data_IF_489020004955
#
_entry.id   IF_489020004955
#
_cell.length_a   1.000
_cell.length_b   1.000
_cell.length_c   1.000
_cell.angle_alpha   90.00
_cell.angle_beta   90.00
_cell.angle_gamma   90.00
#
_symmetry.space_group_name_H-M   'P 1'
#
loop_
_entity.id
_entity.type
_entity.pdbx_description
1 polymer ?
#
# COMPACT_ATOMS: atom_id res chain seq x y z
N UNK A 1 11.80 -7.11 3.99
CA UNK A 1 10.77 -6.49 4.48
C UNK A 1 9.77 -5.79 3.04
N UNK A 2 9.31 -6.04 3.04
CA UNK A 2 8.79 -6.53 1.37
C UNK A 2 7.80 -5.19 1.33
N UNK A 3 7.37 -4.35 2.49
CA UNK A 3 6.31 -2.64 2.27
C UNK A 3 7.68 -1.88 1.59
N UNK A 4 8.76 -1.59 2.01
CA UNK A 4 10.06 -0.75 1.77
C UNK A 4 10.22 -0.83 0.42
N UNK A 5 10.50 -2.02 -0.01
CA UNK A 5 10.60 -2.32 -1.15
C UNK A 5 9.75 -2.06 -2.65
N UNK A 6 8.49 -2.25 -2.06
CA UNK A 6 7.03 -1.92 -2.98
C UNK A 6 6.76 -0.37 -3.36
N UNK A 7 7.56 0.41 -2.39
CA UNK A 7 7.15 1.55 -2.27
C UNK A 7 8.44 2.25 -2.75
N UNK A 8 9.59 1.57 -3.34
CA UNK A 8 11.13 1.93 -3.81
C UNK A 8 10.71 1.24 -5.20
N UNK A 9 10.22 0.41 -5.89
CA UNK A 9 10.09 0.02 -6.61
C UNK A 9 8.87 1.29 -7.80
N UNK A 10 7.88 1.34 -7.15
CA UNK A 10 7.03 2.56 -7.50
C UNK A 10 7.70 3.79 -7.37
N UNK A 11 8.48 4.27 -6.87
CA UNK A 11 9.44 5.08 -7.04
C UNK A 11 9.94 5.39 -8.24
N UNK A 12 10.64 3.85 -8.00
CA UNK A 12 11.79 3.42 -9.77
C UNK A 12 11.22 4.12 -10.68
N UNK A 13 9.55 3.28 -10.89
CA UNK A 13 9.03 3.50 -12.17
C UNK A 13 8.32 5.04 -12.35
N UNK A 14 8.01 5.45 -11.43
CA UNK A 14 7.64 6.99 -11.58
C UNK A 14 9.19 7.69 -11.91
N UNK A 15 10.05 7.49 -11.77
CA UNK A 15 11.58 7.78 -12.22
C UNK A 15 11.93 7.40 -13.88
N UNK A 16 10.90 6.63 -14.38
CA UNK A 16 11.20 5.79 -15.40
C UNK A 16 12.48 4.64 -15.27
N UNK A 17 12.81 4.47 -14.39
CA UNK A 17 14.18 3.12 -14.17
C UNK A 17 13.40 2.45 -14.17
N UNK A 18 12.04 1.69 -14.38
CA UNK A 18 11.83 0.52 -14.17
C UNK A 18 10.39 0.51 -15.97
N UNK A 19 10.38 -0.49 -16.42
CA UNK A 19 9.83 -0.29 -17.53
C UNK A 19 8.04 -0.29 -17.08
N UNK A 20 7.00 -0.36 -18.29
CA UNK A 20 5.33 -0.47 -17.99
C UNK A 20 5.44 -1.95 -17.79
N UNK A 21 6.05 -2.76 -19.03
CA UNK A 21 6.10 -4.53 -19.20
C UNK A 21 6.42 -4.99 -17.43
N UNK A 22 7.65 -4.60 -17.13
CA UNK A 22 8.06 -5.09 -15.67
C UNK A 22 7.18 -4.49 -14.47
N UNK A 23 6.68 -3.37 -14.57
CA UNK A 23 5.33 -3.08 -13.51
C UNK A 23 4.35 -4.08 -13.47
N UNK A 24 3.83 -4.44 -14.90
CA UNK A 24 2.70 -5.27 -15.45
C UNK A 24 2.86 -6.28 -14.79
N UNK A 25 3.97 -7.04 -14.71
CA UNK A 25 4.14 -8.49 -14.49
C UNK A 25 4.22 -7.68 -12.61
N UNK A 26 5.32 -7.24 -12.06
CA UNK A 26 4.80 -6.97 -10.56
C UNK A 26 3.30 -6.88 -9.80
N UNK A 27 2.59 -6.20 -10.93
CA UNK A 27 1.20 -6.45 -10.33
C UNK A 27 0.42 -8.13 -10.39
N UNK A 28 0.79 -8.22 -11.60
CA UNK A 28 -0.01 -9.78 -11.50
C UNK A 28 0.58 -10.86 -10.44
N UNK A 29 1.65 -10.77 -10.28
CA UNK A 29 2.31 -11.67 -9.12
C UNK A 29 2.26 -11.15 -7.65
N UNK A 30 1.78 -9.62 -6.99
CA UNK A 30 1.17 -9.06 -6.08
C UNK A 30 0.00 -9.34 -6.51
N UNK A 31 -0.70 -9.26 -7.05
CA UNK A 31 -2.33 -10.21 -7.41
C UNK A 31 -2.26 -11.33 -6.38
N UNK A 32 -1.67 -12.36 -7.26
CA UNK A 32 -2.16 -13.51 -7.42
C UNK A 32 -1.84 -13.74 -5.20
N UNK A 33 -0.58 -13.22 -4.54
CA UNK A 33 -0.03 -13.57 -3.20
C UNK A 33 -1.00 -12.82 -2.78
N UNK A 34 -1.54 -11.45 -2.97
CA UNK A 34 -2.08 -11.21 -2.04
C UNK A 34 -3.86 -12.12 -1.64
N UNK A 35 -4.44 -12.40 -3.09
CA UNK A 35 -5.68 -13.32 -3.45
C UNK A 35 -5.45 -14.46 -2.48
N UNK A 36 -4.31 -15.23 -2.69
CA UNK A 36 -3.82 -16.53 -2.25
C UNK A 36 -4.13 -16.11 -1.16
N UNK A 37 -3.15 -14.76 -0.25
CA UNK A 37 -2.83 -15.02 1.28
C UNK A 37 -4.17 -14.83 1.81
N UNK A 38 -5.01 -13.41 1.21
CA UNK A 38 -6.36 -13.72 2.03
C UNK A 38 -7.08 -15.02 2.17
N UNK A 39 -7.18 -15.72 0.71
CA UNK A 39 -7.89 -16.73 1.05
C UNK A 39 -7.72 -18.01 1.70
N UNK A 40 -6.12 -17.91 1.88
CA UNK A 40 -5.48 -19.20 3.34
C UNK A 40 -5.24 -18.61 4.67
N UNK A 41 -5.18 -17.23 5.06
CA UNK A 41 -5.45 -16.29 6.19
C UNK A 41 -6.57 -15.62 6.54
N UNK A 42 -7.25 -16.10 5.94
CA UNK A 42 -8.98 -15.86 6.49
C UNK A 42 -9.30 -16.50 7.75
N UNK A 43 -8.98 -17.49 8.33
CA UNK A 43 -9.33 -18.72 9.32
C UNK A 43 -8.75 -17.67 10.78
N UNK A 44 -7.28 -17.31 10.84
CA UNK A 44 -6.69 -17.22 11.66
C UNK A 44 -6.32 -15.57 12.03
N UNK A 45 -7.41 -14.47 11.03
CA UNK A 45 -7.83 -13.42 11.04
C UNK A 45 -9.14 -12.82 11.14
N UNK A 46 -9.75 -13.82 12.00
CA UNK A 46 -11.27 -13.90 11.96
C UNK A 46 -11.85 -12.34 12.87
N UNK A 47 -10.76 -12.08 13.94
CA UNK A 47 -11.20 -11.15 15.19
C UNK A 47 -9.90 -10.26 15.58
N UNK A 48 -10.19 -9.36 15.76
CA UNK A 48 -9.58 -7.97 16.45
C UNK A 48 -9.42 -7.44 15.14
N UNK A 49 -7.55 -6.80 15.70
CA UNK A 49 -6.86 -6.09 14.87
C UNK A 49 -6.58 -6.85 13.31
N UNK A 50 -6.30 -8.26 13.18
CA UNK A 50 -5.89 -9.06 12.39
C UNK A 50 -7.46 -9.25 11.63
N UNK A 51 -8.64 -8.97 11.85
CA UNK A 51 -9.57 -8.81 10.86
C UNK A 51 -9.27 -7.70 10.47
N UNK A 52 -9.54 -6.57 10.43
CA UNK A 52 -8.74 -4.95 9.96
C UNK A 52 -7.99 -5.41 9.05
N UNK A 53 -6.45 -6.04 8.86
CA UNK A 53 -5.91 -6.16 7.97
C UNK A 53 -6.43 -6.97 7.04
N UNK A 54 -6.70 -7.87 7.31
CA UNK A 54 -7.50 -9.36 6.45
C UNK A 54 -8.03 -8.49 5.46
N UNK A 55 -9.11 -7.47 5.98
CA UNK A 55 -10.22 -6.74 4.95
C UNK A 55 -9.23 -6.01 4.25
N UNK A 56 -8.09 -5.32 4.92
CA UNK A 56 -7.15 -4.08 4.06
C UNK A 56 -6.68 -5.31 2.39
N UNK A 57 -6.32 -6.20 3.00
CA UNK A 57 -5.45 -7.49 1.88
C UNK A 57 -6.48 -7.80 0.87
N UNK A 58 -7.25 -7.87 1.04
CA UNK A 58 -8.75 -8.41 0.64
C UNK A 58 -8.77 -7.41 -0.67
N UNK A 59 -9.49 -6.22 0.12
CA UNK A 59 -9.54 -4.74 -0.82
C UNK A 59 -8.35 -4.12 -1.47
N UNK A 60 -7.21 -4.34 -0.89
CA UNK A 60 -5.98 -4.47 -1.81
C UNK A 60 -5.29 -5.71 -2.69
N UNK A 61 -6.10 -6.48 -3.42
CA UNK A 61 -6.36 -7.44 -3.94
C UNK A 61 -6.83 -6.83 -5.24
N UNK A 62 -8.14 -6.20 -4.65
CA UNK A 62 -9.18 -5.60 -5.85
C UNK A 62 -8.12 -4.61 -6.50
N UNK A 63 -8.17 -3.43 -5.38
CA UNK A 63 -6.99 -2.52 -6.08
C UNK A 63 -6.01 -2.80 -6.68
N UNK A 64 -5.20 -3.79 -5.96
CA UNK A 64 -4.06 -4.49 -6.89
C UNK A 64 -4.80 -5.22 -8.51
N UNK A 65 -5.61 -5.44 -8.65
CA UNK A 65 -6.39 -6.23 -9.71
C UNK A 65 -6.24 -5.04 -10.89
N UNK A 66 -6.79 -3.47 -10.33
CA UNK A 66 -7.31 -2.84 -10.83
C UNK A 66 -5.80 -2.21 -11.74
N UNK A 67 -4.60 -2.13 -11.05
CA UNK A 67 -3.17 -1.77 -11.75
C UNK A 67 -3.12 -3.11 -12.75
N UNK A 68 -3.41 -4.18 -13.03
CA UNK A 68 -3.22 -5.53 -14.01
C UNK A 68 -3.94 -4.90 -14.99
N UNK A 69 -5.18 -4.43 -14.72
CA UNK A 69 -5.96 -4.28 -15.70
C UNK A 69 -5.63 -3.02 -16.62
N UNK A 70 -5.36 -1.80 -15.57
CA UNK A 70 -4.86 -0.68 -16.19
C UNK A 70 -3.64 -0.77 -17.14
N UNK A 71 -2.64 -1.73 -16.33
CA UNK A 71 -1.41 -1.80 -17.17
C UNK A 71 -1.37 -2.67 -18.51
N UNK A 72 -2.66 -3.46 -18.32
CA UNK A 72 -2.89 -4.27 -19.48
C UNK A 72 -3.62 -4.26 -20.62
N UNK A 73 -4.12 -2.90 -20.86
CA UNK A 73 -4.67 -1.74 -21.77
C UNK A 73 -4.19 -1.41 -22.65
N UNK A 74 -4.35 -1.23 -24.15
CA UNK A 74 -3.64 -0.47 -24.94
C UNK A 74 -4.61 0.73 -25.61
N UNK A 75 -4.35 2.08 -25.37
CA UNK A 75 -2.82 2.58 -24.07
C UNK A 75 -3.54 2.21 -22.64
N UNK A 76 -2.62 2.35 -21.49
CA UNK A 76 -2.75 1.86 -20.38
C UNK A 76 -3.77 2.94 -19.85
N UNK A 77 -4.68 2.44 -18.79
CA UNK A 77 -5.75 3.34 -18.20
C UNK A 77 -4.92 4.03 -17.26
N UNK A 78 -5.23 5.01 -17.19
CA UNK A 78 -4.41 6.00 -15.82
C UNK A 78 -5.17 6.09 -14.86
N UNK A 79 -7.16 6.13 -14.87
CA UNK A 79 -7.96 6.01 -13.77
C UNK A 79 -7.46 4.76 -13.41
N UNK A 80 -7.34 3.21 -13.71
CA UNK A 80 -7.23 2.35 -13.55
C UNK A 80 -5.59 2.13 -12.18
N UNK A 81 -4.61 2.43 -13.21
CA UNK A 81 -3.57 2.39 -12.13
C UNK A 81 -3.74 3.75 -11.03
N UNK A 82 -4.05 5.12 -11.45
CA UNK A 82 -4.00 5.60 -10.02
C UNK A 82 -4.93 4.95 -9.33
N UNK A 83 -6.41 4.22 -9.47
CA UNK A 83 -6.89 3.80 -8.40
C UNK A 83 -5.84 2.63 -7.30
N UNK A 84 -5.36 1.90 -8.28
CA UNK A 84 -3.68 0.69 -7.96
C UNK A 84 -3.22 1.69 -6.97
N UNK A 85 -2.47 2.43 -7.19
CA UNK A 85 -1.57 3.50 -6.37
C UNK A 85 -2.18 4.05 -5.48
N UNK A 86 -3.12 4.90 -5.18
CA UNK A 86 -3.81 5.94 -4.07
C UNK A 86 -4.60 4.63 -3.32
N UNK A 87 -4.96 3.57 -4.07
CA UNK A 87 -5.48 2.58 -2.62
C UNK A 87 -4.71 2.34 -2.17
N UNK A 88 -3.11 1.44 -2.43
CA UNK A 88 -2.28 1.81 -1.84
C UNK A 88 -1.74 2.75 -0.41
N UNK A 89 -1.84 3.47 -0.91
CA UNK A 89 -1.45 5.03 -0.34
C UNK A 89 -2.33 4.84 0.74
N UNK A 90 -3.79 4.87 0.72
CA UNK A 90 -4.69 5.11 1.46
C UNK A 90 -5.42 3.77 2.36
N UNK A 91 -5.87 2.90 1.88
CA UNK A 91 -5.79 1.58 3.08
C UNK A 91 -4.80 1.27 3.96
N UNK A 92 -4.00 1.40 4.22
CA UNK A 92 -3.19 0.92 5.00
C UNK A 92 -3.63 2.62 6.61
N UNK A 93 -3.73 3.28 6.03
CA UNK A 93 -4.13 4.32 7.15
C UNK A 93 -5.61 3.99 7.89
N UNK A 94 -6.64 3.38 7.37
CA UNK A 94 -7.18 2.43 8.22
C UNK A 94 -7.02 1.36 9.12
N UNK A 95 -6.19 0.88 8.82
CA UNK A 95 -5.48 -0.44 9.49
C UNK A 95 -4.88 0.37 10.45
N UNK A 96 -3.58 1.17 10.50
CA UNK A 96 -3.02 2.64 11.51
C UNK A 96 -4.08 2.88 12.55
N UNK A 97 -5.18 3.27 11.99
CA UNK A 97 -6.15 3.56 12.88
C UNK A 97 -6.97 2.60 14.12
N UNK A 98 -7.27 1.76 13.44
CA UNK A 98 -7.89 0.60 14.09
C UNK A 98 -6.75 -0.03 15.11
N UNK A 99 -5.65 0.05 14.54
CA UNK A 99 -4.94 -0.73 15.47
C UNK A 99 -4.15 0.13 16.43
N UNK A 100 -4.18 1.38 16.37
CA UNK A 100 -4.08 2.65 17.03
C UNK A 100 -4.80 2.75 18.02
N UNK A 101 -6.38 2.56 17.96
CA UNK A 101 -7.44 2.37 18.90
C UNK A 101 -7.21 1.52 19.72
N UNK A 102 -6.59 -0.04 19.89
CA UNK A 102 -7.03 -1.14 19.79
C UNK A 102 -5.76 -1.39 21.34
N UNK A 103 -4.34 -0.59 20.27
CA UNK A 103 -2.99 -0.93 20.96
C UNK A 103 -2.81 0.79 21.63
N UNK A 104 -2.47 0.57 23.28
CA UNK A 104 -2.01 1.46 23.77
C UNK A 104 -0.39 1.92 23.91
N UNK A 105 0.21 0.79 23.99
CA UNK A 105 1.82 1.18 23.06
C UNK A 105 1.68 1.51 22.06
N UNK A 106 2.94 2.82 21.59
CA UNK A 106 3.28 2.57 20.44
C UNK A 106 2.21 3.56 19.28
N UNK A 107 0.95 3.88 20.03
CA UNK A 107 0.07 4.88 19.24
C UNK A 107 0.30 5.78 18.54
N UNK A 108 1.30 6.58 18.94
CA UNK A 108 1.82 7.58 17.90
C UNK A 108 2.90 7.14 16.91
N UNK A 109 3.19 6.24 16.87
CA UNK A 109 3.80 5.61 15.58
C UNK A 109 2.78 5.26 14.34
N UNK A 110 1.44 5.03 15.36
CA UNK A 110 0.50 4.28 13.78
C UNK A 110 -0.57 5.89 13.58
N UNK A 111 -0.31 6.60 14.43
CA UNK A 111 -0.80 7.73 14.18
C UNK A 111 0.04 8.77 13.27
N UNK A 112 1.73 8.67 13.12
CA UNK A 112 2.22 9.22 12.06
C UNK A 112 1.97 8.07 10.71
N UNK A 113 2.19 6.99 10.96
CA UNK A 113 1.56 6.34 9.58
C UNK A 113 1.06 6.49 9.10
N UNK A 114 -0.61 6.59 9.84
CA UNK A 114 -1.66 7.08 8.89
C UNK A 114 -1.83 8.73 8.82
N UNK A 115 -0.96 9.51 9.16
CA UNK A 115 -0.47 10.95 8.54
C UNK A 115 0.32 10.88 7.48
N UNK A 116 1.07 10.00 7.61
CA UNK A 116 2.03 9.88 6.30
C UNK A 116 1.41 9.07 5.27
N UNK A 117 0.61 8.19 4.98
CA UNK A 117 -0.52 7.90 3.96
C UNK A 117 -1.49 8.70 3.54
N UNK A 118 -1.42 9.78 4.33
CA UNK A 118 -2.57 10.82 4.08
C UNK A 118 -2.07 11.97 3.27
N UNK A 119 -0.87 12.84 4.04
CA UNK A 119 0.17 13.30 3.81
C UNK A 119 0.37 13.25 2.47
N UNK A 120 1.16 11.85 2.32
CA UNK A 120 2.13 11.30 1.75
C UNK A 120 0.91 11.31 -0.06
N UNK A 121 -0.29 10.91 -0.07
CA UNK A 121 -1.19 10.69 -0.87
C UNK A 121 -1.42 12.43 -1.62
N UNK A 122 -1.93 13.32 -0.50
CA UNK A 122 -2.01 15.46 -0.83
C UNK A 122 -0.79 15.66 -1.97
N UNK A 123 0.42 15.33 -1.15
CA UNK A 123 1.71 15.52 -1.73
C UNK A 123 1.84 14.83 -3.15
N UNK A 124 1.56 14.07 -3.78
CA UNK A 124 1.12 12.82 -4.49
C UNK A 124 0.57 14.11 -5.80
N UNK A 125 -0.62 14.30 -5.20
CA UNK A 125 -1.93 14.85 -6.27
C UNK A 125 -1.23 16.23 -6.37
N UNK A 126 -0.23 16.45 -5.98
CA UNK A 126 -0.06 18.23 -6.30
C UNK A 126 0.97 17.90 -7.54
N UNK A 127 1.31 16.67 -8.33
CA UNK A 127 1.60 16.44 -9.48
C UNK A 127 3.17 17.07 -10.29
N UNK A 128 3.68 17.96 -9.07
CA UNK A 128 5.32 18.05 -9.24
C UNK A 128 6.06 16.54 -9.13
N UNK A 129 7.05 16.18 -9.92
CA UNK A 129 8.13 15.12 -9.72
C UNK A 129 8.68 15.44 -8.22
N UNK A 130 9.34 16.71 -7.53
CA UNK A 130 9.39 16.56 -6.41
C UNK A 130 8.56 16.22 -5.49
N UNK A 131 7.42 16.85 -5.77
CA UNK A 131 6.12 16.01 -4.68
C UNK A 131 5.48 14.87 -4.94
N UNK A 132 5.14 14.10 -5.72
CA UNK A 132 5.26 12.82 -6.22
C UNK A 132 6.17 12.10 -5.23
N UNK A 133 7.54 11.96 -5.54
CA UNK A 133 8.53 11.44 -5.29
C UNK A 133 8.62 11.79 -3.58
N UNK A 134 8.61 12.90 -3.09
CA UNK A 134 8.65 13.23 -1.53
C UNK A 134 7.08 12.40 -0.71
N UNK A 135 5.97 12.49 -1.53
CA UNK A 135 4.64 12.02 -1.49
C UNK A 135 5.26 10.39 -1.48
N UNK A 136 5.55 9.75 -2.15
CA UNK A 136 5.72 8.44 -2.23
C UNK A 136 6.87 7.73 -0.72
N UNK A 137 7.75 8.81 -0.67
CA UNK A 137 8.78 8.66 0.02
C UNK A 137 8.11 8.32 1.66
N UNK A 138 7.31 9.37 1.68
CA UNK A 138 6.85 10.14 2.93
C UNK A 138 5.82 8.47 3.37
N UNK A 139 4.53 8.19 2.51
CA UNK A 139 3.49 7.00 2.22
C UNK A 139 4.73 5.84 3.08
N UNK A 140 5.80 5.32 2.27
CA UNK A 140 6.70 4.05 2.24
C UNK A 140 7.21 4.30 3.68
N UNK A 141 7.87 4.99 4.18
CA UNK A 141 8.37 5.50 5.41
C UNK A 141 7.31 5.01 6.44
N UNK A 142 6.18 5.86 6.72
CA UNK A 142 4.92 5.83 7.64
C UNK A 142 4.59 4.39 7.62
N UNK A 143 4.22 3.74 6.64
CA UNK A 143 4.20 2.54 6.26
C UNK A 143 4.82 1.54 6.44
N UNK A 144 5.85 1.75 6.69
CA UNK A 144 7.41 0.59 7.23
C UNK A 144 7.28 0.74 8.54
N UNK A 145 7.41 2.01 9.40
CA UNK A 145 7.78 2.15 10.63
C UNK A 145 6.39 1.53 11.41
N UNK A 146 5.22 1.57 10.72
CA UNK A 146 3.76 1.16 11.49
C UNK A 146 3.77 -0.46 11.04
N UNK A 147 4.27 -0.74 10.58
CA UNK A 147 4.18 -2.57 10.40
C UNK A 147 5.51 -2.79 11.10
N UNK A 148 6.60 -2.34 10.74
CA UNK A 148 7.66 -2.99 11.71
C UNK A 148 7.77 -2.37 12.90
N UNK A 149 6.85 -1.89 13.73
CA UNK A 149 6.62 -2.05 15.19
C UNK A 149 6.01 -2.63 15.61
N UNK A 150 4.95 -3.01 14.89
CA UNK A 150 3.56 -4.44 14.99
C UNK A 150 4.98 -5.69 15.03
N UNK A 151 5.44 -5.83 14.28
CA UNK A 151 6.86 -7.26 13.87
C UNK A 151 7.44 -7.37 14.90
N UNK A 152 7.55 -6.18 15.60
CA UNK A 152 9.03 -6.09 16.56
C UNK A 152 8.48 -6.17 17.97
N UNK A 153 6.96 -5.44 18.03
CA UNK A 153 6.67 -6.03 19.70
C UNK A 153 5.15 -7.22 19.66
N UNK A 154 5.80 -8.02 18.64
CA UNK A 154 5.08 -9.49 18.95
C UNK A 154 5.72 -10.45 19.31
#
# INVERSE_FOLDING_TARGET
MLVPLAWLFVTAAHLGVVTEHTLFIAHIVMTVLLVGFAATGYPDMRDGVLRTWWRIIAAGSAVTLCGVVGLGLEPANPTLTGVALYGWMLLPAVGFVDTGRRVTEGTWIYAAGTAGCLLGAVLYAVGSQATAVGGLVLVGLGQTAGISDAALRD
#
